data_IF_166120472702
#
_entry.id   IF_166120472702
#
_cell.length_a   1.000
_cell.length_b   1.000
_cell.length_c   1.000
_cell.angle_alpha   90.00
_cell.angle_beta   90.00
_cell.angle_gamma   90.00
#
_symmetry.space_group_name_H-M   'P 1'
#
loop_
_entity.id
_entity.type
_entity.pdbx_description
1 polymer ?
#
# COMPACT_ATOMS: atom_id res chain seq x y z
N UNK A 1 5.47 -0.36 -56.39
CA UNK A 1 5.99 -1.50 -55.36
C UNK A 1 7.19 -0.44 -54.45
N UNK A 2 8.39 0.02 -54.74
CA UNK A 2 9.23 0.56 -54.14
C UNK A 2 9.03 1.84 -53.11
N UNK A 3 8.18 2.54 -53.03
CA UNK A 3 7.17 3.80 -52.24
C UNK A 3 6.77 2.51 -51.01
N UNK A 4 6.20 1.68 -51.26
CA UNK A 4 5.33 1.01 -50.17
C UNK A 4 6.25 0.23 -49.56
N UNK A 5 7.40 -0.19 -49.89
CA UNK A 5 8.72 -1.09 -49.35
C UNK A 5 9.58 -0.09 -48.05
N UNK A 6 9.35 1.35 -48.81
CA UNK A 6 9.84 2.12 -47.93
C UNK A 6 9.23 2.82 -46.45
N UNK A 7 8.19 2.62 -46.55
CA UNK A 7 7.16 3.01 -45.61
C UNK A 7 6.90 1.85 -44.85
N UNK A 8 7.09 0.77 -45.37
CA UNK A 8 7.09 -0.40 -44.43
C UNK A 8 8.30 -0.32 -43.33
N UNK A 9 9.69 0.12 -44.14
CA UNK A 9 11.05 0.13 -43.41
C UNK A 9 10.77 1.24 -42.67
N UNK A 10 10.46 2.19 -42.68
CA UNK A 10 9.93 3.50 -41.84
C UNK A 10 9.85 3.13 -40.97
N UNK A 11 8.09 2.38 -40.99
CA UNK A 11 7.23 1.96 -39.67
C UNK A 11 8.79 0.69 -38.34
N UNK A 12 9.39 0.10 -39.70
CA UNK A 12 9.86 -0.97 -38.49
C UNK A 12 11.16 -0.62 -37.88
N UNK A 13 11.64 0.82 -38.25
CA UNK A 13 12.70 1.73 -37.34
C UNK A 13 12.15 2.04 -36.19
N UNK A 14 10.84 2.74 -36.71
CA UNK A 14 10.44 3.50 -35.38
C UNK A 14 10.22 2.57 -34.20
N UNK A 15 9.88 1.44 -34.75
CA UNK A 15 9.38 0.32 -33.42
C UNK A 15 10.62 -0.43 -32.97
N UNK A 16 11.90 -0.03 -33.73
CA UNK A 16 12.99 -0.85 -32.86
C UNK A 16 13.67 0.42 -31.64
N UNK A 17 13.35 1.48 -32.13
CA UNK A 17 13.97 2.94 -31.64
C UNK A 17 13.33 2.68 -29.92
N UNK A 18 11.97 2.03 -29.53
CA UNK A 18 11.79 2.20 -28.56
C UNK A 18 12.53 1.75 -27.39
N UNK A 19 13.59 2.91 -26.57
CA UNK A 19 14.30 2.17 -25.55
C UNK A 19 13.99 1.44 -24.56
N UNK A 20 14.61 0.04 -24.61
CA UNK A 20 14.65 -0.90 -23.63
C UNK A 20 15.23 -0.31 -21.97
N UNK A 21 13.83 0.54 -21.37
CA UNK A 21 14.48 0.92 -20.06
C UNK A 21 14.30 0.03 -19.17
N UNK A 22 16.13 -0.76 -18.62
CA UNK A 22 16.18 -1.35 -17.44
C UNK A 22 15.40 -0.82 -16.37
N UNK A 23 14.49 -1.57 -15.29
CA UNK A 23 14.02 -1.47 -14.63
C UNK A 23 14.43 -1.96 -13.02
N UNK A 24 15.58 -0.74 -12.46
CA UNK A 24 15.66 -1.91 -11.01
C UNK A 24 14.27 -1.55 -10.36
N UNK A 25 14.00 -2.34 -9.32
CA UNK A 25 13.33 -2.07 -8.38
C UNK A 25 13.46 -2.72 -6.91
N UNK A 26 13.02 -2.10 -5.87
CA UNK A 26 13.22 -2.72 -4.18
C UNK A 26 12.34 -3.61 -4.27
N UNK A 27 12.68 -4.56 -3.99
CA UNK A 27 12.47 -6.46 -3.52
C UNK A 27 12.25 -6.29 -2.08
N UNK A 28 11.07 -6.47 -1.43
CA UNK A 28 10.80 -6.83 -0.37
C UNK A 28 9.99 -8.46 -0.68
N UNK A 29 10.75 -9.50 0.01
CA UNK A 29 10.34 -10.89 0.40
C UNK A 29 9.56 -10.99 1.21
N UNK A 30 8.13 -11.79 1.43
CA UNK A 30 7.90 -12.21 2.57
C UNK A 30 7.77 -13.26 3.13
N UNK A 31 7.97 -13.59 4.26
CA UNK A 31 8.76 -14.54 4.96
C UNK A 31 7.09 -15.74 5.14
N UNK A 32 7.75 -16.97 4.32
CA UNK A 32 7.00 -17.95 3.84
C UNK A 32 5.96 -17.77 2.97
N UNK A 33 5.96 -16.88 2.20
CA UNK A 33 5.13 -16.86 0.80
C UNK A 33 6.08 -16.68 -0.54
N UNK A 34 5.79 -16.98 -1.23
CA UNK A 34 6.89 -16.52 -2.66
C UNK A 34 6.20 -15.47 -3.08
N UNK A 35 5.47 -14.47 -2.40
CA UNK A 35 4.83 -13.14 -2.88
C UNK A 35 5.94 -12.20 -2.59
N UNK A 36 6.65 -11.55 -3.30
CA UNK A 36 7.21 -10.46 -3.19
C UNK A 36 6.09 -9.00 -3.01
N UNK A 37 6.23 -7.97 -2.21
CA UNK A 37 6.05 -6.45 -2.83
C UNK A 37 7.46 -5.91 -3.85
N UNK A 38 7.10 -5.22 -4.49
CA UNK A 38 7.98 -4.55 -5.77
C UNK A 38 7.80 -2.93 -5.19
N UNK A 39 8.79 -2.15 -5.28
CA UNK A 39 8.46 -0.57 -5.31
C UNK A 39 9.46 -0.60 -6.13
N UNK A 40 8.86 0.58 -7.14
CA UNK A 40 9.61 1.26 -8.18
C UNK A 40 10.15 3.02 -8.20
N UNK A 41 11.10 3.23 -8.89
CA UNK A 41 11.12 4.65 -8.96
C UNK A 41 9.47 5.42 -8.92
N UNK A 42 10.00 6.53 -8.12
CA UNK A 42 8.74 7.01 -7.98
C UNK A 42 7.82 6.92 -7.24
N UNK A 43 8.25 5.66 -6.84
CA UNK A 43 6.63 5.28 -5.81
C UNK A 43 6.91 5.68 -4.41
N UNK A 44 5.97 6.26 -3.47
CA UNK A 44 5.78 6.47 -1.92
C UNK A 44 6.31 5.61 -1.58
N UNK A 45 7.49 5.31 -0.37
CA UNK A 45 7.82 4.60 0.39
C UNK A 45 7.88 4.96 2.22
N UNK A 46 7.06 4.18 2.79
CA UNK A 46 7.58 4.68 4.18
C UNK A 46 8.42 3.68 5.20
N UNK A 47 9.23 3.88 5.95
CA UNK A 47 10.15 3.13 6.41
C UNK A 47 10.84 3.86 7.19
N UNK A 48 11.37 2.72 8.33
CA UNK A 48 11.97 3.04 9.90
C UNK A 48 13.39 2.38 9.58
N UNK A 49 14.72 2.95 9.92
CA UNK A 49 15.98 2.74 9.69
C UNK A 49 16.02 2.36 11.12
N UNK A 50 17.49 1.38 11.65
CA UNK A 50 18.02 1.10 12.77
C UNK A 50 18.26 1.64 13.57
N UNK A 51 18.60 3.28 13.86
CA UNK A 51 18.69 4.02 14.27
C UNK A 51 17.03 4.39 15.07
N UNK A 52 16.25 4.14 14.20
CA UNK A 52 14.92 4.21 15.11
C UNK A 52 14.24 5.58 14.70
N UNK A 53 15.14 6.18 13.26
CA UNK A 53 14.69 7.47 12.27
C UNK A 53 13.35 6.62 11.66
N UNK A 54 12.39 7.47 11.33
CA UNK A 54 11.11 7.34 10.67
C UNK A 54 11.57 8.18 9.37
N UNK A 55 11.69 7.74 7.97
CA UNK A 55 11.53 7.93 6.77
C UNK A 55 10.51 8.08 5.82
N UNK A 56 9.50 9.25 5.33
CA UNK A 56 8.48 8.93 4.58
C UNK A 56 8.50 9.94 3.21
N UNK A 57 8.96 9.28 2.05
CA UNK A 57 8.79 10.12 0.90
C UNK A 57 8.86 9.37 -0.25
N UNK A 58 8.55 9.90 -2.00
CA UNK A 58 9.12 9.14 -2.90
C UNK A 58 10.89 9.17 -3.34
N UNK A 59 10.81 7.33 -3.82
CA UNK A 59 11.68 6.62 -4.37
C UNK A 59 12.12 7.66 -5.66
N UNK A 60 13.30 8.28 -5.00
CA UNK A 60 14.01 8.46 -6.91
C UNK A 60 15.04 7.99 -7.32
N UNK A 61 15.54 7.27 -7.20
CA UNK A 61 16.63 6.28 -7.18
C UNK A 61 16.47 5.26 -6.56
N UNK A 62 16.92 4.22 -7.21
CA UNK A 62 17.05 2.98 -6.82
C UNK A 62 18.79 2.63 -7.39
N UNK A 63 19.86 2.39 -6.27
CA UNK A 63 21.19 2.18 -6.58
C UNK A 63 21.49 0.33 -6.58
N UNK A 64 22.25 -0.16 -6.07
CA UNK A 64 22.63 -1.47 -5.68
C UNK A 64 22.67 -1.38 -4.35
N UNK A 65 23.05 -0.77 -3.24
CA UNK A 65 23.19 -1.02 -2.42
C UNK A 65 21.92 -0.02 -1.14
N UNK A 66 21.61 1.13 -2.17
CA UNK A 66 21.30 1.93 -1.41
C UNK A 66 19.63 2.90 -1.82
N UNK A 67 18.71 3.07 -1.41
CA UNK A 67 17.74 3.91 -2.39
C UNK A 67 17.89 5.83 -1.89
N UNK A 68 17.96 6.21 -3.03
CA UNK A 68 17.18 7.85 -2.51
C UNK A 68 15.90 7.70 -2.65
N UNK A 69 15.85 8.54 -1.07
CA UNK A 69 14.23 9.25 -0.89
C UNK A 69 14.24 10.38 -0.74
N UNK A 70 13.37 11.41 -1.23
CA UNK A 70 13.43 12.77 -0.80
C UNK A 70 14.60 13.19 -0.80
N UNK A 71 15.98 13.16 -1.79
CA UNK A 71 17.07 13.77 -1.69
C UNK A 71 18.28 13.14 -0.85
N UNK A 72 17.96 12.07 0.21
CA UNK A 72 18.16 11.46 0.92
C UNK A 72 18.95 9.94 0.31
N UNK A 73 19.98 9.76 0.65
CA UNK A 73 20.16 8.55 0.39
C UNK A 73 20.63 7.81 1.65
N UNK A 74 19.73 6.54 1.68
CA UNK A 74 19.62 5.07 2.43
C UNK A 74 20.37 3.90 2.18
N UNK A 75 21.24 3.44 2.94
CA UNK A 75 21.43 2.02 2.28
C UNK A 75 20.48 0.91 3.02
N UNK A 76 20.33 -0.08 2.15
CA UNK A 76 19.30 -1.02 2.30
C UNK A 76 19.93 -2.15 3.67
N UNK A 77 20.78 -2.23 4.14
CA UNK A 77 21.41 -2.35 5.41
C UNK A 77 21.10 -1.81 6.76
N UNK A 78 20.69 -0.40 6.70
CA UNK A 78 20.30 -0.05 8.08
C UNK A 78 18.44 0.12 7.53
N UNK A 79 17.99 -0.26 6.99
CA UNK A 79 16.25 -0.29 6.92
C UNK A 79 15.77 -1.57 7.67
N UNK A 80 15.67 -0.90 8.71
CA UNK A 80 14.87 -1.69 10.05
C UNK A 80 13.18 -2.35 9.36
N UNK A 81 12.57 -1.72 9.12
CA UNK A 81 11.07 -1.81 8.50
C UNK A 81 10.33 -1.08 7.58
N UNK A 82 9.69 -1.87 6.98
CA UNK A 82 8.89 -1.42 6.15
C UNK A 82 7.41 -1.65 6.03
N UNK A 83 6.94 -0.23 6.50
CA UNK A 83 5.14 0.46 6.54
C UNK A 83 4.71 0.10 5.21
N UNK A 84 3.35 -0.23 4.97
CA UNK A 84 2.45 -0.66 3.95
C UNK A 84 1.24 0.13 4.12
N UNK A 85 1.18 0.96 5.13
CA UNK A 85 0.03 1.83 5.38
C UNK A 85 -0.76 2.57 3.73
N UNK A 86 0.03 3.16 2.75
CA UNK A 86 -0.72 3.59 1.95
C UNK A 86 -1.04 2.96 0.93
N UNK A 87 -0.41 1.58 0.53
CA UNK A 87 -1.12 0.46 0.18
C UNK A 87 -2.72 -0.11 0.05
N UNK A 88 -3.18 -0.41 1.18
CA UNK A 88 -4.37 -0.50 1.09
C UNK A 88 -5.13 0.69 2.07
N UNK A 89 -5.39 1.83 1.50
CA UNK A 89 -6.23 2.87 1.05
C UNK A 89 -7.69 2.73 1.39
N UNK A 90 -7.85 1.80 0.56
CA UNK A 90 -9.49 1.36 0.72
C UNK A 90 -10.17 0.39 2.00
N UNK A 91 -9.15 -0.24 2.54
CA UNK A 91 -9.28 -0.94 3.36
C UNK A 91 -9.61 0.01 5.19
N UNK A 92 -8.65 1.27 4.85
CA UNK A 92 -8.88 2.23 5.53
C UNK A 92 -10.30 3.48 5.84
N UNK A 93 -10.30 3.59 4.06
CA UNK A 93 -11.72 3.74 4.03
C UNK A 93 -12.97 2.78 4.81
N UNK A 94 -13.13 2.03 4.37
CA UNK A 94 -14.18 0.88 4.91
C UNK A 94 -13.84 0.87 6.54
N UNK A 95 -12.53 0.69 6.99
CA UNK A 95 -12.98 1.09 8.81
C UNK A 95 -13.23 1.98 9.23
N UNK A 96 -12.84 3.06 8.23
CA UNK A 96 -13.77 4.66 9.32
C UNK A 96 -15.33 4.71 8.85
N UNK A 97 -15.62 4.23 7.68
CA UNK A 97 -17.19 4.34 7.00
C UNK A 97 -17.67 3.48 8.38
N UNK A 98 -17.23 1.82 8.32
CA UNK A 98 -18.30 1.11 9.07
C UNK A 98 -18.19 1.67 10.80
N UNK A 99 -16.99 2.25 11.45
CA UNK A 99 -16.90 2.72 12.40
C UNK A 99 -18.06 4.01 12.41
N UNK A 100 -17.81 4.68 11.16
CA UNK A 100 -18.97 6.42 11.35
C UNK A 100 -20.13 5.58 11.61
N UNK A 101 -20.79 4.59 10.73
CA UNK A 101 -21.77 3.89 10.78
C UNK A 101 -22.15 3.12 11.68
N UNK A 102 -21.59 2.75 12.17
CA UNK A 102 -22.24 1.72 13.30
C UNK A 102 -22.34 2.60 14.76
N UNK A 103 -21.52 3.45 14.93
CA UNK A 103 -21.87 4.66 16.29
C UNK A 103 -22.93 5.34 15.79
N UNK A 104 -22.83 5.88 14.68
CA UNK A 104 -23.64 6.70 13.73
C UNK A 104 -25.62 6.22 13.80
N UNK A 105 -25.32 5.18 13.18
CA UNK A 105 -26.50 4.39 13.46
C UNK A 105 -27.46 3.78 14.77
N UNK A 106 -26.20 3.62 16.15
CA UNK A 106 -26.45 3.01 16.80
C UNK A 106 -26.91 4.69 18.09
N UNK A 107 -26.18 5.83 17.84
CA UNK A 107 -27.05 6.69 18.23
C UNK A 107 -28.06 7.69 17.66
N UNK A 108 -28.27 7.56 16.45
CA UNK A 108 -29.76 7.75 15.75
C UNK A 108 -30.55 7.01 15.94
N UNK A 109 -30.75 5.55 15.84
CA UNK A 109 -31.98 4.70 16.54
C UNK A 109 -31.94 4.96 18.32
N UNK A 110 -30.89 5.18 19.17
CA UNK A 110 -31.28 4.74 20.41
C UNK A 110 -31.65 6.31 21.05
N UNK A 111 -31.02 7.24 20.36
CA UNK A 111 -31.36 8.76 20.21
C UNK A 111 -32.78 9.16 20.03
N UNK A 112 -33.38 8.60 18.78
CA UNK A 112 -34.54 8.88 18.35
C UNK A 112 -35.76 7.88 19.33
N UNK A 113 -35.64 6.73 19.60
CA UNK A 113 -36.64 5.92 20.79
C UNK A 113 -36.36 6.74 21.73
N UNK A 114 -35.45 7.29 22.63
CA UNK A 114 -35.57 7.82 24.11
C UNK A 114 -35.93 8.96 23.73
N UNK A 115 -35.80 9.96 22.55
CA UNK A 115 -36.83 11.00 22.36
C UNK A 115 -38.07 10.78 22.06
N UNK A 116 -38.25 9.35 21.08
CA UNK A 116 -39.83 9.39 21.43
C UNK A 116 -40.54 8.04 21.98
N UNK A 117 -40.01 8.14 23.71
CA UNK A 117 -40.17 7.12 24.60
C UNK A 117 -40.50 5.17 24.48
N UNK A 118 -39.40 5.36 23.27
CA UNK A 118 -39.75 3.69 23.02
C UNK A 118 -39.06 2.76 24.01
N UNK A 119 -39.61 1.68 23.74
CA UNK A 119 -38.90 0.77 24.91
C UNK A 119 -38.82 -0.89 23.81
N UNK A 120 -37.39 -1.13 24.00
CA UNK A 120 -36.52 -0.90 24.80
C UNK A 120 -35.72 0.29 24.13
N UNK A 121 -34.74 1.39 24.70
CA UNK A 121 -34.18 2.40 23.96
C UNK A 121 -33.29 1.22 23.10
N UNK A 122 -32.63 0.60 23.90
CA UNK A 122 -31.34 -0.26 22.62
C UNK A 122 -32.04 -1.56 22.06
N UNK A 123 -32.37 -1.38 20.83
CA UNK A 123 -33.31 -3.17 20.33
C UNK A 123 -31.70 -3.61 20.10
N UNK A 124 -32.65 -5.24 20.13
CA UNK A 124 -31.18 -6.49 19.99
C UNK A 124 -31.00 -6.23 18.17
N UNK A 125 -31.65 -5.63 16.86
CA UNK A 125 -30.87 -5.19 16.08
C UNK A 125 -29.90 -3.77 15.68
N UNK A 126 -30.09 -3.20 16.42
CA UNK A 126 -29.37 -2.22 16.60
C UNK A 126 -28.34 -2.59 17.39
N UNK A 127 -28.30 -3.23 18.15
CA UNK A 127 -26.58 -3.69 18.59
C UNK A 127 -25.81 -4.46 17.87
N UNK A 128 -26.96 -5.87 16.97
CA UNK A 128 -26.50 -6.63 15.51
C UNK A 128 -25.57 -5.91 15.06
N UNK A 129 -26.47 -4.98 14.47
CA UNK A 129 -25.71 -4.12 13.55
C UNK A 129 -24.72 -3.42 13.70
N UNK A 130 -24.52 -2.46 15.36
CA UNK A 130 -23.47 -1.92 15.87
C UNK A 130 -22.11 -2.79 15.69
N UNK A 131 -22.06 -4.33 16.45
CA UNK A 131 -21.01 -5.26 16.61
C UNK A 131 -20.63 -5.89 15.04
N UNK A 132 -21.47 -6.05 14.34
CA UNK A 132 -21.38 -6.13 12.47
C UNK A 132 -20.33 -4.83 12.45
N UNK A 133 -20.65 -3.77 11.85
CA UNK A 133 -19.97 -2.43 11.43
C UNK A 133 -18.64 -2.23 12.65
N UNK A 134 -18.89 -2.39 13.50
CA UNK A 134 -17.21 -2.58 14.79
C UNK A 134 -16.43 -3.39 14.22
N UNK A 135 -16.85 -5.03 14.26
CA UNK A 135 -16.37 -5.91 13.32
C UNK A 135 -15.48 -5.78 12.37
N UNK A 136 -16.22 -5.39 11.19
CA UNK A 136 -15.91 -5.02 9.66
C UNK A 136 -14.60 -3.45 10.31
N UNK A 137 -14.81 -2.88 10.98
CA UNK A 137 -13.95 -1.83 11.10
C UNK A 137 -12.69 -1.84 11.84
N UNK A 138 -12.86 -2.75 12.65
CA UNK A 138 -11.38 -3.82 13.50
C UNK A 138 -10.55 -4.75 12.62
N UNK A 139 -11.34 -5.54 11.77
CA UNK A 139 -10.80 -6.57 10.77
C UNK A 139 -10.37 -5.48 9.78
N UNK A 140 -10.97 -4.87 9.26
CA UNK A 140 -10.16 -3.90 8.02
C UNK A 140 -8.95 -3.15 8.28
N UNK A 141 -9.01 -2.70 9.61
CA UNK A 141 -7.86 -2.06 10.19
C UNK A 141 -6.75 -2.83 10.55
N UNK A 142 -7.18 -4.07 10.83
CA UNK A 142 -6.17 -5.13 10.38
C UNK A 142 -5.01 -5.43 9.77
N UNK A 143 -5.83 -4.81 8.21
CA UNK A 143 -5.33 -5.52 7.03
C UNK A 143 -4.18 -4.08 6.82
N UNK A 144 -4.99 -2.71 6.99
CA UNK A 144 -4.46 -1.55 6.36
C UNK A 144 -2.94 -1.19 7.39
N UNK A 145 -2.52 -1.54 8.86
CA UNK A 145 -1.32 -1.57 9.18
C UNK A 145 -0.60 -2.33 9.51
N UNK A 146 -0.19 -2.73 8.46
CA UNK A 146 1.08 -3.90 8.29
C UNK A 146 2.56 -3.44 8.20
N UNK A 147 3.20 -4.09 8.78
CA UNK A 147 4.59 -3.06 9.13
C UNK A 147 4.93 -4.26 8.88
N UNK A 148 6.65 -4.51 8.57
CA UNK A 148 7.31 -5.36 7.69
C UNK A 148 8.56 -5.75 8.38
N UNK A 149 9.33 -6.13 8.85
CA UNK A 149 10.54 -5.74 9.62
C UNK A 149 11.77 -6.91 9.20
N UNK A 150 12.36 -6.35 8.82
CA UNK A 150 13.40 -6.38 7.97
C UNK A 150 14.27 -7.81 8.73
N UNK A 151 14.02 -9.19 8.50
CA UNK A 151 15.26 -9.98 9.27
C UNK A 151 14.76 -11.41 8.40
N UNK A 152 15.94 -12.65 8.50
CA UNK A 152 15.91 -13.40 7.92
C UNK A 152 14.63 -13.65 7.38
N UNK A 153 13.31 -13.56 7.58
CA UNK A 153 12.00 -13.75 7.03
C UNK A 153 11.69 -13.18 6.14
N UNK A 154 12.15 -11.87 6.25
CA UNK A 154 11.80 -10.94 5.13
C UNK A 154 12.76 -10.43 4.61
N UNK A 155 13.80 -10.45 3.37
CA UNK A 155 14.83 -9.83 2.77
C UNK A 155 14.29 -8.57 2.34
N UNK A 156 14.98 -7.66 2.06
CA UNK A 156 14.72 -6.48 1.15
C UNK A 156 16.06 -6.90 0.87
N UNK A 157 16.03 -6.01 -0.87
CA UNK A 157 17.21 -6.32 -1.73
C UNK A 157 16.81 -5.65 -2.82
N UNK A 158 17.69 -4.90 -4.12
CA UNK A 158 17.47 -4.32 -5.23
C UNK A 158 17.22 -5.86 -6.44
N UNK A 159 16.73 -5.29 -7.00
CA UNK A 159 17.19 -6.42 -8.38
C UNK A 159 16.82 -5.31 -9.53
N UNK A 160 17.65 -5.85 -10.37
CA UNK A 160 17.65 -4.85 -11.70
C UNK A 160 17.67 -6.43 -12.55
N UNK A 161 16.34 -5.52 -13.70
CA UNK A 161 16.13 -6.47 -14.92
C UNK A 161 16.46 -6.23 -16.24
N UNK A 162 17.73 -5.08 -16.11
CA UNK A 162 18.54 -5.48 -17.61
C UNK A 162 19.05 -7.06 -17.57
N UNK A 163 18.83 -7.08 -18.33
CA UNK A 163 18.97 -8.09 -19.76
C UNK A 163 20.14 -7.55 -20.78
#
# INVERSE_FOLDING_TARGET
MRKFLSIWLFFLVILVSIPAFSQKFLALDKGGKSKRIKFFNGDYIHLTTNEKESVFGQIDLLKDSSIIIASREIYIQDIKSIHLKDRYYGFSLISNLSWVAGLGYFALDSGNRLINKENPIIQEGTIKTGVIFLGVSLLSKSITNRTFRIKNRHRLKIIDISI
#
